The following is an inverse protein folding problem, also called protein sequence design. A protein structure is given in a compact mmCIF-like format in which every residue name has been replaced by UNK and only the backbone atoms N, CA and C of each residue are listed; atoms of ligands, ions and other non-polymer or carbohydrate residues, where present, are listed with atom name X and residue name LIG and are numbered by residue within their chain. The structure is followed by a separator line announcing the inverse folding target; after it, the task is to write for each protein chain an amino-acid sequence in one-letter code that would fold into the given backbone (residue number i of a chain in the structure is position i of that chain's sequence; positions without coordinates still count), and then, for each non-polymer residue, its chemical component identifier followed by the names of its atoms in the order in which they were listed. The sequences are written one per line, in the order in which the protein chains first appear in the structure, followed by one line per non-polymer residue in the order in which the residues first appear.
data_IF_447018262139
#
_entry.id   IF_447018262139
#
_cell.length_a   1.000
_cell.length_b   1.000
_cell.length_c   1.000
_cell.angle_alpha   90.00
_cell.angle_beta   90.00
_cell.angle_gamma   90.00
#
_symmetry.space_group_name_H-M   'P 1'
#
loop_
_entity.id
_entity.type
_entity.pdbx_description
1 polymer ?
#
# COMPACT_ATOMS: atom_id res chain seq x y z
N UNK A 1 36.78 11.44 -73.69
CA UNK A 1 37.24 11.19 -71.85
C UNK A 1 36.79 12.74 -71.40
N UNK A 2 36.14 12.59 -70.79
CA UNK A 2 35.47 13.99 -69.23
C UNK A 2 36.88 14.05 -68.70
N UNK A 3 37.51 15.93 -68.78
CA UNK A 3 38.53 16.10 -68.05
C UNK A 3 38.01 16.71 -66.74
N UNK A 4 38.18 16.76 -65.62
CA UNK A 4 38.43 17.57 -64.53
C UNK A 4 39.50 18.25 -64.07
N UNK A 5 39.39 19.32 -62.92
CA UNK A 5 40.20 20.35 -62.71
C UNK A 5 39.94 21.48 -61.84
N UNK A 6 40.99 21.81 -60.94
CA UNK A 6 40.48 22.81 -59.93
C UNK A 6 40.51 24.41 -60.58
N UNK A 7 39.54 25.14 -60.90
CA UNK A 7 39.59 26.98 -61.13
C UNK A 7 39.37 27.62 -60.11
N UNK A 8 40.25 28.33 -60.17
CA UNK A 8 40.74 29.32 -59.40
C UNK A 8 39.83 30.54 -58.97
N UNK A 9 39.19 30.57 -59.70
CA UNK A 9 38.12 31.45 -60.04
C UNK A 9 36.88 31.02 -58.97
N UNK A 10 36.14 29.31 -59.24
CA UNK A 10 35.66 29.39 -58.69
C UNK A 10 35.75 28.88 -57.00
N UNK A 11 37.27 28.65 -56.97
CA UNK A 11 37.93 27.96 -55.69
C UNK A 11 37.80 26.20 -55.47
N UNK A 12 37.36 25.87 -56.60
CA UNK A 12 36.85 24.41 -56.21
C UNK A 12 37.31 22.97 -57.21
N UNK A 13 37.62 22.22 -57.43
CA UNK A 13 37.29 21.39 -58.85
C UNK A 13 36.21 20.90 -59.65
N UNK A 14 36.21 21.29 -60.37
CA UNK A 14 35.21 21.47 -61.52
C UNK A 14 35.37 20.64 -62.83
N UNK A 15 33.95 20.58 -63.88
CA UNK A 15 34.31 19.65 -64.65
C UNK A 15 34.65 20.76 -66.31
N UNK A 16 35.33 20.59 -66.71
CA UNK A 16 35.78 21.07 -68.09
C UNK A 16 35.31 20.86 -69.51
N UNK A 17 34.71 22.24 -69.81
CA UNK A 17 34.08 21.94 -71.15
C UNK A 17 34.74 21.75 -71.96
N UNK A 18 34.56 21.53 -73.17
CA UNK A 18 35.41 21.08 -74.25
C UNK A 18 36.38 21.84 -75.24
N UNK A 19 36.37 22.81 -74.71
CA UNK A 19 37.70 24.67 -74.41
C UNK A 19 38.59 24.35 -73.67
N UNK A 20 38.50 23.27 -73.18
CA UNK A 20 39.64 23.59 -71.34
C UNK A 20 39.41 24.91 -70.20
N UNK A 21 38.17 25.08 -70.91
CA UNK A 21 37.45 26.20 -69.43
C UNK A 21 36.49 25.15 -68.56
N UNK A 22 36.56 26.55 -67.40
CA UNK A 22 35.35 25.67 -66.85
C UNK A 22 34.16 25.70 -66.97
N UNK A 23 33.61 24.61 -66.58
CA UNK A 23 31.90 24.52 -67.26
C UNK A 23 30.77 25.57 -67.07
N UNK A 24 31.09 26.46 -65.68
CA UNK A 24 30.42 27.78 -65.53
C UNK A 24 31.31 29.10 -65.66
N UNK A 25 31.77 28.81 -67.00
CA UNK A 25 31.84 29.80 -67.93
C UNK A 25 33.19 30.80 -68.08
N UNK A 26 34.25 30.12 -67.10
CA UNK A 26 35.81 30.82 -66.69
C UNK A 26 36.50 29.95 -67.92
N UNK A 27 37.24 30.96 -68.03
CA UNK A 27 38.19 30.61 -69.45
C UNK A 27 39.57 29.42 -68.81
N UNK A 28 40.10 28.50 -69.93
CA UNK A 28 41.35 27.87 -69.07
C UNK A 28 42.38 28.72 -68.67
N UNK A 29 42.54 29.66 -68.49
CA UNK A 29 43.97 30.37 -67.40
C UNK A 29 43.98 30.36 -66.40
N UNK A 30 42.86 30.05 -65.80
CA UNK A 30 41.99 29.71 -64.36
C UNK A 30 42.13 28.29 -63.97
N UNK A 31 42.55 27.54 -64.91
CA UNK A 31 42.56 25.90 -64.62
C UNK A 31 44.05 24.98 -64.56
N UNK A 32 43.78 24.73 -63.02
CA UNK A 32 45.21 23.91 -62.71
C UNK A 32 44.81 22.30 -62.40
N UNK A 33 45.63 21.79 -62.38
CA UNK A 33 45.89 20.30 -61.69
C UNK A 33 44.98 19.46 -62.96
N UNK A 34 44.92 19.84 -64.30
CA UNK A 34 43.62 18.41 -64.97
C UNK A 34 43.96 17.27 -64.58
N UNK A 35 43.19 16.31 -64.08
CA UNK A 35 43.26 15.34 -64.65
C UNK A 35 42.01 14.57 -65.75
N UNK A 36 42.23 13.02 -66.45
CA UNK A 36 40.95 12.43 -66.97
C UNK A 36 40.57 11.69 -65.96
N UNK A 37 39.01 11.53 -66.15
CA UNK A 37 38.43 10.52 -64.97
C UNK A 37 37.71 9.77 -65.83
N UNK A 38 38.31 8.25 -65.94
CA UNK A 38 38.03 7.51 -66.05
C UNK A 38 36.86 6.95 -65.95
N UNK A 39 35.47 6.76 -67.18
CA UNK A 39 33.94 7.09 -67.07
C UNK A 39 33.72 5.90 -65.67
N UNK A 40 32.68 6.67 -64.89
CA UNK A 40 32.15 5.83 -63.59
C UNK A 40 31.41 4.83 -64.04
N UNK A 41 32.03 4.02 -63.64
CA UNK A 41 31.13 2.50 -63.77
C UNK A 41 30.03 3.08 -62.79
N UNK A 42 29.04 2.23 -63.30
CA UNK A 42 27.71 2.37 -62.37
C UNK A 42 27.41 3.06 -61.38
N UNK A 43 26.16 3.97 -61.23
CA UNK A 43 25.55 4.48 -59.65
C UNK A 43 25.99 3.38 -58.34
N UNK A 44 26.24 3.87 -57.56
CA UNK A 44 26.25 2.63 -56.54
C UNK A 44 24.41 2.45 -55.65
N UNK A 45 24.22 1.33 -55.46
CA UNK A 45 22.52 1.52 -55.15
C UNK A 45 22.24 2.53 -54.03
N UNK A 46 21.46 2.93 -54.44
CA UNK A 46 20.19 3.64 -53.45
C UNK A 46 20.42 3.25 -52.25
N UNK A 47 21.22 4.18 -51.09
CA UNK A 47 21.50 3.80 -49.55
C UNK A 47 19.65 4.38 -49.22
N UNK A 48 19.46 3.42 -48.70
CA UNK A 48 17.73 3.47 -47.85
C UNK A 48 17.94 4.34 -46.52
N UNK A 49 16.76 4.67 -46.52
CA UNK A 49 17.08 6.02 -45.37
C UNK A 49 17.52 5.75 -43.95
N UNK A 50 18.53 6.13 -43.36
CA UNK A 50 19.29 5.88 -42.37
C UNK A 50 17.91 5.55 -41.71
N UNK A 51 18.39 4.34 -40.55
CA UNK A 51 17.18 4.41 -39.12
C UNK A 51 17.62 5.72 -38.03
N UNK A 52 16.58 6.37 -38.19
CA UNK A 52 16.33 7.67 -37.39
C UNK A 52 17.02 7.57 -36.04
N UNK A 53 17.29 8.18 -34.90
CA UNK A 53 17.82 7.93 -33.78
C UNK A 53 16.47 7.32 -32.78
N UNK A 54 15.97 6.79 -32.24
CA UNK A 54 14.83 7.10 -31.41
C UNK A 54 15.46 7.71 -30.18
N UNK A 55 14.38 8.90 -30.10
CA UNK A 55 14.12 9.44 -29.04
C UNK A 55 14.08 8.82 -27.36
N UNK A 56 14.63 8.85 -26.50
CA UNK A 56 14.01 8.16 -25.22
C UNK A 56 13.25 8.59 -24.99
N UNK A 57 12.12 7.37 -25.03
CA UNK A 57 10.61 7.65 -24.38
C UNK A 57 10.63 8.09 -22.97
N UNK A 58 10.81 9.28 -22.19
CA UNK A 58 10.51 10.14 -21.07
C UNK A 58 9.19 9.75 -20.54
N UNK A 59 8.25 9.72 -21.35
CA UNK A 59 6.74 9.11 -21.35
C UNK A 59 7.00 7.64 -19.73
N UNK A 60 7.43 6.32 -20.19
CA UNK A 60 7.69 6.04 -19.26
C UNK A 60 7.91 6.10 -17.83
N UNK A 61 9.12 7.18 -17.66
CA UNK A 61 9.32 7.47 -16.99
C UNK A 61 8.53 8.07 -15.77
N UNK A 62 7.57 8.89 -16.65
CA UNK A 62 6.68 10.12 -15.78
C UNK A 62 4.93 9.18 -15.17
N UNK A 63 5.00 7.78 -16.05
CA UNK A 63 4.12 7.25 -16.21
C UNK A 63 4.33 6.75 -14.45
N UNK A 64 5.91 5.99 -14.39
CA UNK A 64 6.08 5.44 -13.32
C UNK A 64 6.22 6.31 -11.92
N UNK A 65 6.58 7.78 -11.97
CA UNK A 65 6.52 8.22 -11.27
C UNK A 65 5.60 8.30 -11.00
N UNK A 66 4.20 9.00 -11.09
CA UNK A 66 3.10 9.37 -11.27
C UNK A 66 2.76 7.69 -10.03
N UNK A 67 2.18 6.79 -10.91
CA UNK A 67 2.13 5.16 -10.25
C UNK A 67 2.44 5.30 -8.53
N UNK A 68 4.22 5.79 -8.53
CA UNK A 68 4.88 5.23 -6.92
C UNK A 68 4.24 6.57 -6.25
N UNK A 69 4.06 7.86 -6.88
CA UNK A 69 2.99 8.69 -5.60
C UNK A 69 2.09 8.32 -5.29
N UNK A 70 1.18 8.34 -6.22
CA UNK A 70 -0.24 7.98 -5.71
C UNK A 70 0.21 6.58 -4.97
N UNK A 71 0.75 5.67 -5.11
CA UNK A 71 0.42 4.32 -4.01
C UNK A 71 1.36 4.78 -2.59
N UNK A 72 2.46 6.38 -2.53
CA UNK A 72 2.60 6.51 -1.52
C UNK A 72 2.14 7.26 -0.70
N UNK A 73 0.92 7.99 -1.56
CA UNK A 73 -0.05 8.90 -1.00
C UNK A 73 -1.27 7.94 -0.68
N UNK A 74 -1.70 7.06 -0.87
CA UNK A 74 -2.79 6.32 -0.51
C UNK A 74 -2.25 4.95 0.57
N UNK A 75 -0.94 4.65 0.08
CA UNK A 75 -0.26 3.74 1.52
C UNK A 75 -0.07 5.22 3.09
N UNK A 76 0.65 5.87 2.68
CA UNK A 76 0.91 6.93 3.35
C UNK A 76 -0.43 7.54 4.29
N UNK A 77 -1.45 8.00 3.67
CA UNK A 77 -2.69 8.75 3.97
C UNK A 77 -3.58 7.52 4.91
N UNK A 78 -3.19 5.90 4.44
CA UNK A 78 -4.12 5.04 4.94
C UNK A 78 -3.06 4.73 5.98
N UNK A 79 -2.17 4.53 6.61
CA UNK A 79 -1.15 4.35 7.76
C UNK A 79 -1.29 5.55 8.38
N UNK A 80 -1.38 6.76 8.39
CA UNK A 80 -1.68 7.95 9.23
C UNK A 80 -3.09 8.07 9.54
N UNK A 81 -4.27 7.32 8.41
CA UNK A 81 -5.47 7.53 9.07
C UNK A 81 -5.31 6.01 10.57
N UNK A 82 -4.81 4.85 10.23
CA UNK A 82 -5.28 3.52 10.96
C UNK A 82 -4.64 4.09 12.22
N UNK A 83 -3.66 4.79 11.83
CA UNK A 83 -2.62 4.78 13.04
C UNK A 83 -3.15 6.03 14.78
N UNK A 84 -4.05 6.92 14.03
CA UNK A 84 -4.56 7.97 15.23
C UNK A 84 -6.17 6.93 15.34
N UNK A 85 -7.16 6.66 14.52
CA UNK A 85 -8.05 6.12 15.10
C UNK A 85 -8.39 4.35 15.49
N UNK A 86 -7.21 3.74 15.54
CA UNK A 86 -7.54 2.39 16.12
C UNK A 86 -6.64 3.01 17.92
N UNK A 87 -6.30 3.24 18.44
CA UNK A 87 -6.04 3.22 20.06
C UNK A 87 -7.58 3.19 20.95
N UNK A 88 -8.08 4.59 20.31
CA UNK A 88 -9.58 5.26 20.46
C UNK A 88 -11.08 4.01 20.15
N UNK A 89 -10.83 3.58 19.10
CA UNK A 89 -12.11 2.65 19.21
C UNK A 89 -11.61 1.13 19.62
N UNK A 90 -10.50 0.30 19.71
CA UNK A 90 -10.29 -0.42 20.40
C UNK A 90 -10.34 -0.17 21.61
N UNK A 91 -10.04 0.85 22.48
CA UNK A 91 -10.00 0.72 24.05
C UNK A 91 -11.70 1.01 24.43
N UNK A 92 -12.51 1.58 23.24
CA UNK A 92 -13.82 2.17 23.97
C UNK A 92 -14.72 0.41 23.41
N UNK A 93 -14.16 -0.58 22.47
CA UNK A 93 -14.62 -1.42 22.19
C UNK A 93 -14.43 -2.45 23.47
N UNK A 94 -13.15 -2.24 23.70
CA UNK A 94 -12.68 -3.45 24.66
C UNK A 94 -13.51 -3.36 26.07
N UNK A 95 -13.68 -2.06 26.36
CA UNK A 95 -14.13 -1.53 27.89
C UNK A 95 -15.57 -1.79 27.80
N UNK A 96 -16.17 -2.07 26.62
CA UNK A 96 -17.94 -2.68 26.40
C UNK A 96 -18.09 -4.10 26.29
N UNK A 97 -16.85 -4.68 25.82
CA UNK A 97 -16.59 -5.98 25.65
C UNK A 97 -16.20 -6.72 27.38
N UNK A 98 -15.75 -5.63 28.12
CA UNK A 98 -15.51 -5.98 29.38
C UNK A 98 -16.53 -6.25 30.51
N UNK A 99 -17.45 -4.86 29.79
CA UNK A 99 -18.44 -4.60 30.77
C UNK A 99 -19.80 -5.99 30.73
N UNK A 100 -19.90 -6.02 29.20
CA UNK A 100 -20.68 -7.17 29.01
C UNK A 100 -20.26 -8.46 29.05
N UNK A 101 -19.03 -8.95 29.38
CA UNK A 101 -18.42 -10.24 29.85
C UNK A 101 -18.48 -9.83 31.52
N UNK A 102 -18.57 -9.11 32.21
CA UNK A 102 -19.00 -8.86 33.89
C UNK A 102 -20.62 -9.32 33.85
N UNK A 103 -21.35 -8.51 32.76
CA UNK A 103 -23.00 -8.76 32.78
C UNK A 103 -22.99 -10.11 32.84
N UNK A 104 -22.32 -10.69 31.76
CA UNK A 104 -22.99 -12.27 31.50
C UNK A 104 -22.27 -13.37 32.85
N UNK A 105 -21.45 -12.71 33.45
CA UNK A 105 -20.99 -13.76 34.89
C UNK A 105 -21.61 -13.75 35.67
N UNK A 106 -22.22 -12.20 35.77
CA UNK A 106 -23.20 -12.29 36.72
C UNK A 106 -24.52 -12.96 36.88
N UNK A 107 -25.06 -12.71 35.03
CA UNK A 107 -26.65 -13.53 34.91
C UNK A 107 -25.87 -15.03 35.19
N UNK A 108 -24.51 -15.41 34.90
CA UNK A 108 -24.46 -17.04 35.12
C UNK A 108 -24.44 -17.55 36.57
N UNK A 109 -23.86 -16.52 37.51
CA UNK A 109 -23.71 -16.82 39.06
C UNK A 109 -25.21 -16.97 39.35
N UNK A 110 -25.98 -15.98 38.89
CA UNK A 110 -27.25 -15.73 39.73
C UNK A 110 -27.72 -17.10 38.81
N UNK A 111 -28.13 -17.78 37.32
CA UNK A 111 -28.40 -18.82 37.51
C UNK A 111 -28.12 -19.93 37.65
N UNK A 112 -26.69 -20.26 38.42
CA UNK A 112 -26.13 -21.27 39.17
C UNK A 112 -26.59 -21.10 40.86
N UNK A 113 -26.94 -19.89 41.19
CA UNK A 113 -27.93 -19.88 42.48
C UNK A 113 -29.19 -20.51 42.19
N UNK A 114 -29.61 -19.76 41.35
CA UNK A 114 -31.25 -20.84 41.21
C UNK A 114 -30.91 -22.39 40.59
N UNK A 115 -29.66 -22.80 40.08
CA UNK A 115 -30.35 -23.77 40.00
C UNK A 115 -29.96 -24.45 41.37
N UNK A 116 -28.99 -24.44 41.97
CA UNK A 116 -28.67 -24.54 43.41
C UNK A 116 -29.95 -24.77 44.14
N UNK A 117 -30.44 -23.69 43.98
CA UNK A 117 -31.78 -23.83 44.96
C UNK A 117 -32.79 -24.91 45.12
N UNK A 118 -32.99 -25.18 43.51
CA UNK A 118 -34.38 -26.23 42.85
C UNK A 118 -33.32 -27.81 43.17
N UNK A 119 -32.22 -27.48 43.69
CA UNK A 119 -31.54 -28.70 43.45
C UNK A 119 -31.71 -29.49 45.18
N UNK A 120 -31.83 -29.16 45.83
CA UNK A 120 -32.51 -29.25 47.45
C UNK A 120 -33.44 -28.75 48.17
N UNK A 121 -34.20 -29.44 48.38
CA UNK A 121 -35.37 -28.73 49.36
C UNK A 121 -34.95 -27.56 50.94
N UNK A 122 -33.79 -28.06 51.15
CA UNK A 122 -33.84 -27.20 52.33
C UNK A 122 -32.57 -25.60 52.02
N UNK A 123 -32.20 -25.89 50.03
CA UNK A 123 -31.39 -25.09 49.57
C UNK A 123 -32.24 -23.65 50.06
N UNK A 124 -31.39 -22.32 50.46
CA UNK A 124 -32.68 -21.40 50.35
C UNK A 124 -31.04 -20.24 50.01
N UNK A 125 -31.57 -19.53 48.78
CA UNK A 125 -30.43 -18.53 48.48
C UNK A 125 -30.08 -17.64 49.07
N UNK A 126 -31.01 -17.08 50.13
CA UNK A 126 -30.82 -15.84 50.79
C UNK A 126 -29.99 -16.03 51.91
N UNK A 127 -30.19 -17.42 52.35
CA UNK A 127 -28.86 -17.06 53.06
C UNK A 127 -26.93 -16.95 52.41
N UNK A 128 -27.26 -16.68 51.02
CA UNK A 128 -25.73 -16.78 50.77
C UNK A 128 -25.26 -15.07 50.68
N UNK A 129 -24.42 -14.91 51.83
CA UNK A 129 -23.99 -13.45 51.84
C UNK A 129 -22.65 -13.33 51.90
N UNK A 130 -21.94 -14.34 51.41
CA UNK A 130 -20.36 -14.27 50.87
C UNK A 130 -19.94 -14.97 49.71
N UNK A 131 -19.42 -14.78 49.21
CA UNK A 131 -18.55 -15.60 48.43
C UNK A 131 -17.76 -17.07 48.34
N UNK A 132 -17.29 -17.09 49.98
CA UNK A 132 -17.13 -18.24 50.24
C UNK A 132 -18.62 -19.62 50.41
N UNK A 133 -19.52 -18.90 50.89
CA UNK A 133 -20.72 -19.52 51.11
C UNK A 133 -20.97 -19.73 49.82
N UNK A 134 -20.85 -19.17 48.65
CA UNK A 134 -21.35 -19.03 47.16
C UNK A 134 -20.27 -20.05 46.54
N UNK A 135 -19.40 -20.25 46.77
CA UNK A 135 -18.35 -21.00 45.99
C UNK A 135 -19.09 -22.77 46.58
N UNK A 136 -19.43 -22.92 47.84
CA UNK A 136 -19.33 -23.92 48.38
C UNK A 136 -20.78 -24.67 48.15
N UNK A 137 -21.65 -23.53 47.81
CA UNK A 137 -23.24 -23.73 47.10
C UNK A 137 -23.46 -24.40 45.80
N UNK A 138 -22.57 -23.29 45.07
CA UNK A 138 -22.66 -23.11 43.58
C UNK A 138 -21.85 -23.53 42.62
N UNK A 139 -20.29 -23.81 43.40
CA UNK A 139 -19.10 -23.89 42.59
C UNK A 139 -19.16 -25.08 41.72
N UNK A 140 -20.17 -26.31 41.58
CA UNK A 140 -20.17 -27.52 40.72
C UNK A 140 -21.26 -27.11 40.14
N UNK A 141 -22.15 -26.26 39.81
CA UNK A 141 -22.45 -26.00 38.45
C UNK A 141 -21.74 -24.54 37.39
N UNK A 142 -20.37 -24.57 38.13
CA UNK A 142 -19.52 -23.64 37.64
C UNK A 142 -18.51 -24.50 36.69
N UNK A 143 -17.98 -23.97 35.68
CA UNK A 143 -16.33 -24.60 35.21
C UNK A 143 -15.62 -24.03 35.98
N UNK A 144 -15.96 -22.44 36.26
CA UNK A 144 -14.97 -22.15 37.01
C UNK A 144 -15.28 -20.55 37.16
N UNK A 145 -15.45 -20.95 38.82
CA UNK A 145 -16.04 -20.17 39.81
C UNK A 145 -15.18 -18.99 40.09
N UNK A 146 -13.40 -19.14 40.19
CA UNK A 146 -12.46 -17.96 40.48
C UNK A 146 -12.58 -17.00 39.58
N UNK A 147 -12.88 -17.48 37.99
CA UNK A 147 -13.01 -17.02 36.86
C UNK A 147 -14.54 -15.96 36.37
N UNK A 148 -15.27 -16.58 37.01
CA UNK A 148 -16.38 -15.81 36.89
C UNK A 148 -17.14 -14.92 38.22
N UNK A 149 -16.40 -14.96 39.43
CA UNK A 149 -16.39 -14.00 40.37
C UNK A 149 -14.91 -12.87 40.18
N UNK A 150 -14.59 -13.04 38.72
CA UNK A 150 -13.75 -11.98 38.35
C UNK A 150 -13.93 -10.89 37.72
N UNK A 151 -14.14 -9.53 37.78
CA UNK A 151 -14.56 -8.50 37.09
C UNK A 151 -13.38 -8.43 36.18
N UNK A 152 -13.34 -8.03 34.53
CA UNK A 152 -12.57 -8.50 33.68
C UNK A 152 -12.04 -6.82 33.73
N UNK A 153 -12.98 -5.25 34.15
CA UNK A 153 -12.58 -4.14 34.79
C UNK A 153 -11.75 -3.92 35.87
N UNK A 154 -11.70 -5.11 36.86
CA UNK A 154 -10.82 -4.69 38.24
C UNK A 154 -12.02 -4.77 39.43
N UNK A 155 -13.47 -4.70 38.53
CA UNK A 155 -14.67 -4.27 40.00
C UNK A 155 -14.22 -5.71 40.67
N UNK A 156 -15.10 -5.41 41.87
CA UNK A 156 -15.30 -6.49 42.87
C UNK A 156 -16.84 -7.12 42.41
N UNK A 157 -16.54 -8.29 43.01
CA UNK A 157 -18.05 -8.99 42.92
C UNK A 157 -18.72 -9.47 44.08
N UNK A 158 -19.55 -8.92 44.80
CA UNK A 158 -19.90 -9.27 46.00
C UNK A 158 -21.68 -10.25 45.89
N UNK A 159 -22.09 -11.06 46.82
CA UNK A 159 -22.89 -11.58 46.85
C UNK A 159 -23.89 -11.05 48.11
N UNK A 160 -25.14 -10.87 47.63
CA UNK A 160 -25.99 -10.45 49.19
C UNK A 160 -27.14 -11.45 48.49
N UNK A 161 -28.05 -11.86 49.61
CA UNK A 161 -29.23 -12.53 49.92
C UNK A 161 -29.14 -13.69 48.50
N UNK A 162 -28.43 -14.27 47.99
CA UNK A 162 -27.97 -14.69 46.85
C UNK A 162 -28.09 -14.49 45.24
N UNK A 163 -27.52 -13.14 45.68
CA UNK A 163 -27.63 -12.16 44.40
C UNK A 163 -26.26 -11.44 43.90
N UNK A 164 -25.76 -12.05 43.05
CA UNK A 164 -24.39 -11.35 42.86
C UNK A 164 -24.31 -9.78 41.95
N UNK A 165 -23.40 -9.43 42.48
CA UNK A 165 -23.40 -7.57 41.71
C UNK A 165 -22.16 -7.66 41.69
N UNK A 166 -21.83 -6.80 40.71
CA UNK A 166 -20.54 -5.72 41.04
C UNK A 166 -20.17 -4.10 41.54
N UNK A 167 -19.32 -4.12 42.03
CA UNK A 167 -18.92 -2.93 42.56
C UNK A 167 -18.96 -1.87 41.52
N UNK A 168 -18.74 -2.21 40.03
CA UNK A 168 -19.07 -1.07 38.60
C UNK A 168 -21.04 -1.55 38.49
N UNK A 169 -21.43 -0.11 38.61
CA UNK A 169 -23.05 -0.04 38.66
C UNK A 169 -23.13 -0.37 37.06
N UNK A 170 -22.52 -0.19 36.38
CA UNK A 170 -23.01 -0.16 34.89
C UNK A 170 -22.65 -1.46 34.72
N UNK A 171 -22.07 -2.22 35.23
CA UNK A 171 -21.86 -3.53 34.95
C UNK A 171 -23.07 -4.60 35.38
N UNK A 172 -23.58 -4.25 36.43
CA UNK A 172 -25.00 -4.87 36.96
C UNK A 172 -26.03 -5.21 35.64
N UNK A 173 -26.86 -5.86 35.84
CA UNK A 173 -27.98 -6.36 34.77
C UNK A 173 -29.06 -5.64 35.26
N UNK A 174 -29.43 -4.71 34.70
CA UNK A 174 -30.80 -4.15 34.79
C UNK A 174 -32.00 -4.70 34.64
#
# INVERSE_FOLDING_TARGET
MARAGYCSTCGANVWLAPDGGCINGHGPEGISGIYEVAEQVAAPPAYGPSPTPERPRRTGKIILIVVLALVVLVCGCGVIGFALFAPVTFQSAADSARSKSCNANLRTLNGAVEQWALSGETNDPTALDSLDEGRAAIGQYLKDYDTAVACPSGGEISVTDGHYTCSIPEHNPQ
#
